data_IF_412489337786
#
_entry.id   IF_412489337786
#
_cell.length_a   1.000
_cell.length_b   1.000
_cell.length_c   1.000
_cell.angle_alpha   90.00
_cell.angle_beta   90.00
_cell.angle_gamma   90.00
#
_symmetry.space_group_name_H-M   'P 1'
#
loop_
_entity.id
_entity.type
_entity.pdbx_description
1 polymer ?
#
# COMPACT_ATOMS: atom_id res chain seq x y z
N UNK A 1 4.09 -0.31 -1.65
CA UNK A 1 2.84 0.63 -2.79
C UNK A 1 2.89 1.91 -3.31
N UNK A 2 3.79 3.13 -1.92
CA UNK A 2 4.23 4.15 -2.71
C UNK A 2 4.54 4.47 -3.98
N UNK A 3 5.91 3.70 -4.28
CA UNK A 3 6.54 3.39 -5.13
C UNK A 3 5.27 3.52 -7.00
N UNK A 4 4.38 2.89 -6.82
CA UNK A 4 3.21 2.84 -7.89
C UNK A 4 2.57 3.84 -7.71
N UNK A 5 2.31 4.98 -6.75
CA UNK A 5 1.99 5.97 -6.42
C UNK A 5 2.59 7.24 -6.64
N UNK A 6 3.81 7.04 -6.20
CA UNK A 6 5.13 8.01 -6.74
C UNK A 6 4.96 8.37 -8.43
N UNK A 7 5.02 6.84 -8.71
CA UNK A 7 5.06 7.26 -10.99
C UNK A 7 3.98 7.27 -11.16
N UNK A 8 2.77 6.87 -10.78
CA UNK A 8 1.09 7.43 -11.13
C UNK A 8 1.30 8.83 -11.06
N UNK A 9 1.77 10.06 -9.84
CA UNK A 9 1.65 11.04 -9.69
C UNK A 9 2.43 11.72 -10.71
N UNK A 10 3.86 11.47 -10.95
CA UNK A 10 4.88 11.60 -12.08
C UNK A 10 4.30 11.44 -13.45
N UNK A 11 3.00 11.64 -13.67
CA UNK A 11 1.92 11.18 -14.64
C UNK A 11 2.09 9.76 -16.07
N UNK A 12 2.86 8.86 -15.18
CA UNK A 12 2.86 7.94 -15.71
C UNK A 12 2.12 6.18 -15.72
N UNK A 13 1.66 5.77 -16.71
CA UNK A 13 0.66 4.75 -16.27
C UNK A 13 0.78 3.51 -16.16
N UNK A 14 0.77 3.14 -14.75
CA UNK A 14 1.24 1.95 -13.77
C UNK A 14 0.17 1.09 -13.51
N UNK A 15 0.88 0.05 -13.63
CA UNK A 15 0.08 -1.39 -13.49
C UNK A 15 0.62 -1.45 -11.84
N UNK A 16 0.01 -1.52 -10.70
CA UNK A 16 0.33 -2.34 -9.91
C UNK A 16 -0.38 -3.71 -9.51
N UNK A 17 0.79 -4.64 -9.58
CA UNK A 17 -0.18 -6.54 -9.42
C UNK A 17 0.49 -7.05 -8.63
N UNK A 18 -0.52 -7.34 -7.87
CA UNK A 18 -0.49 -7.90 -6.51
C UNK A 18 -0.71 -9.33 -6.36
N UNK A 19 -0.19 -10.02 -5.76
CA UNK A 19 -0.41 -11.96 -5.60
C UNK A 19 -1.50 -12.15 -5.04
N UNK A 20 -1.49 -11.52 -3.84
CA UNK A 20 -3.16 -11.78 -2.89
C UNK A 20 -4.21 -11.15 -3.20
N UNK A 21 -5.54 -11.44 -2.67
CA UNK A 21 -6.70 -10.90 -3.29
C UNK A 21 -7.08 -9.61 -3.05
N UNK A 22 -5.92 -8.61 -1.96
CA UNK A 22 -6.19 -8.06 -0.79
C UNK A 22 -5.07 -6.86 -1.20
N UNK A 23 -4.75 -5.85 -1.33
CA UNK A 23 -3.88 -4.88 -1.57
C UNK A 23 -3.72 -4.50 -0.09
N UNK A 24 -2.42 -4.57 0.19
CA UNK A 24 -1.86 -3.92 1.98
C UNK A 24 -1.07 -4.68 2.43
N UNK A 25 -0.53 -5.85 1.77
CA UNK A 25 0.22 -7.04 2.47
C UNK A 25 0.41 -7.52 3.55
N UNK A 26 1.50 -7.16 4.63
CA UNK A 26 1.34 -7.33 6.14
C UNK A 26 0.51 -6.22 6.90
N UNK A 27 0.87 -5.07 6.15
CA UNK A 27 -0.17 -4.36 6.69
C UNK A 27 -1.15 -4.11 7.68
N UNK A 28 -2.03 -4.64 6.15
CA UNK A 28 -3.79 -4.87 6.44
C UNK A 28 -3.60 -6.07 7.42
N UNK A 29 -2.32 -6.73 7.74
CA UNK A 29 -2.93 -7.97 9.43
C UNK A 29 -2.79 -7.14 10.27
N UNK A 30 -2.04 -6.30 10.48
CA UNK A 30 -1.86 -5.58 11.61
C UNK A 30 -2.72 -4.53 12.10
N UNK A 31 -3.57 -5.08 13.54
CA UNK A 31 -4.80 -4.05 13.79
C UNK A 31 -4.51 -2.81 14.13
N UNK A 32 -2.93 -2.51 14.39
CA UNK A 32 -2.41 -0.95 15.13
C UNK A 32 -0.84 -1.35 14.45
N UNK A 33 -0.56 0.05 14.33
CA UNK A 33 0.51 0.72 13.74
C UNK A 33 1.32 1.22 14.53
N UNK A 34 2.61 1.08 15.18
CA UNK A 34 3.35 1.76 16.28
C UNK A 34 3.90 2.21 15.46
N UNK A 35 4.28 3.81 16.20
CA UNK A 35 3.77 4.18 17.25
C UNK A 35 2.13 5.31 17.58
N UNK A 36 2.05 5.40 16.20
CA UNK A 36 0.85 6.38 16.47
C UNK A 36 -0.67 5.41 16.71
N UNK A 37 -0.63 4.41 16.69
CA UNK A 37 -1.62 3.50 17.28
C UNK A 37 -3.30 3.91 16.09
N UNK A 38 -2.33 4.03 15.03
CA UNK A 38 -3.69 4.01 14.15
C UNK A 38 -4.23 2.84 13.48
N UNK A 39 -5.51 2.45 13.95
CA UNK A 39 -6.23 1.68 12.73
C UNK A 39 -5.78 1.46 11.22
N UNK A 40 -5.14 0.26 10.99
CA UNK A 40 -4.94 0.53 9.71
C UNK A 40 -5.96 -0.27 8.98
#
# INVERSE_FOLDING_TARGET
MQAALDIANAGYDVALVERLPSIGGRMAQLSDTFPTLDCA
#
